data_IF_631058383269
#
_entry.id   IF_631058383269
#
_cell.length_a   1.000
_cell.length_b   1.000
_cell.length_c   1.000
_cell.angle_alpha   90.00
_cell.angle_beta   90.00
_cell.angle_gamma   90.00
#
_symmetry.space_group_name_H-M   'P 1'
#
loop_
_entity.id
_entity.type
_entity.pdbx_description
1 polymer ?
#
# COMPACT_ATOMS: atom_id res chain seq x y z
N UNK A 1 1.15 5.19 -18.10
CA UNK A 1 0.43 6.46 -18.09
C UNK A 1 -0.39 5.21 -17.67
N UNK A 2 -1.38 5.27 -16.41
CA UNK A 2 -2.63 4.89 -15.88
C UNK A 2 -3.50 5.77 -15.71
N UNK A 3 -4.75 6.01 -16.24
CA UNK A 3 -5.35 7.25 -15.59
C UNK A 3 -6.89 6.65 -16.13
N UNK A 4 -7.88 7.63 -16.11
CA UNK A 4 -9.21 7.07 -15.83
C UNK A 4 -10.17 8.29 -14.95
N UNK A 5 -11.51 8.40 -15.95
CA UNK A 5 -12.34 10.09 -15.70
C UNK A 5 -13.53 9.05 -15.48
N UNK A 6 -14.18 10.10 -14.52
CA UNK A 6 -15.30 9.97 -14.63
C UNK A 6 -16.74 11.38 -14.39
N UNK A 7 -18.15 11.15 -14.65
CA UNK A 7 -18.92 11.57 -15.20
C UNK A 7 -19.27 12.47 -13.69
N UNK A 8 -19.40 13.57 -13.39
CA UNK A 8 -19.83 14.42 -12.10
C UNK A 8 -21.19 14.98 -12.30
N UNK A 9 -22.30 14.72 -11.73
CA UNK A 9 -23.61 15.93 -12.06
C UNK A 9 -23.79 16.40 -10.58
N UNK A 10 -23.51 17.64 -9.99
CA UNK A 10 -23.64 17.96 -8.59
C UNK A 10 -25.22 17.26 -7.87
N UNK A 11 -26.33 16.65 -8.64
CA UNK A 11 -27.54 16.60 -8.46
C UNK A 11 -27.62 15.27 -7.93
N UNK A 12 -27.19 14.61 -8.07
CA UNK A 12 -26.53 12.80 -7.60
C UNK A 12 -25.55 12.41 -6.91
N UNK A 13 -24.72 12.78 -6.54
CA UNK A 13 -23.95 11.81 -5.41
C UNK A 13 -24.36 10.37 -4.35
N UNK A 14 -26.00 9.49 -4.99
CA UNK A 14 -26.23 8.70 -4.86
C UNK A 14 -25.05 7.56 -5.10
N UNK A 15 -24.01 7.78 -4.70
CA UNK A 15 -23.15 6.47 -4.05
C UNK A 15 -23.82 5.04 -4.02
N UNK A 16 -24.51 4.77 -4.93
CA UNK A 16 -25.63 3.08 -4.63
C UNK A 16 -24.88 2.20 -4.73
N UNK A 17 -23.86 1.93 -3.77
CA UNK A 17 -23.56 0.42 -3.06
C UNK A 17 -22.84 -0.35 -4.00
N UNK A 18 -21.98 0.13 -4.62
CA UNK A 18 -22.30 -0.68 -6.27
C UNK A 18 -20.66 -0.41 -6.99
N UNK A 19 -20.37 -0.99 -7.52
CA UNK A 19 -19.04 -0.84 -8.37
C UNK A 19 -18.61 0.28 -8.74
N UNK A 20 -17.43 1.07 -9.67
CA UNK A 20 -16.92 2.10 -9.95
C UNK A 20 -16.92 1.74 -11.02
N UNK A 21 -18.07 2.61 -11.51
CA UNK A 21 -18.55 2.40 -13.43
C UNK A 21 -18.10 3.66 -14.09
N UNK A 22 -17.63 4.57 -13.68
CA UNK A 22 -17.02 6.27 -14.18
C UNK A 22 -17.99 7.11 -13.79
N UNK A 23 -19.10 6.85 -13.10
CA UNK A 23 -20.26 8.04 -12.85
C UNK A 23 -19.82 8.26 -11.35
N UNK A 24 -19.34 9.49 -10.46
CA UNK A 24 -19.10 10.00 -9.47
C UNK A 24 -17.88 9.67 -8.98
N UNK A 25 -17.18 8.24 -9.35
CA UNK A 25 -15.92 7.91 -9.18
C UNK A 25 -15.74 7.03 -10.58
N UNK A 26 -14.05 6.58 -10.26
CA UNK A 26 -13.42 6.11 -11.49
C UNK A 26 -11.87 5.38 -10.62
N UNK A 27 -11.83 4.21 -11.13
CA UNK A 27 -10.76 3.52 -10.74
C UNK A 27 -9.67 3.06 -11.78
N UNK A 28 -8.94 2.79 -11.19
CA UNK A 28 -7.62 2.32 -12.41
C UNK A 28 -6.38 1.67 -11.87
N UNK A 29 -5.96 0.65 -11.94
CA UNK A 29 -4.70 -0.35 -11.38
C UNK A 29 -3.51 0.54 -11.53
N UNK A 30 -2.45 0.91 -11.06
CA UNK A 30 -1.72 1.56 -10.75
C UNK A 30 -0.16 0.34 -11.68
N UNK A 31 0.28 0.56 -12.55
CA UNK A 31 1.37 -0.01 -13.17
C UNK A 31 2.49 -0.93 -12.45
N UNK A 32 3.11 -1.49 -12.77
CA UNK A 32 4.58 -2.52 -11.86
C UNK A 32 5.37 -1.61 -12.58
N UNK A 33 6.72 -1.30 -12.11
CA UNK A 33 7.79 -1.04 -12.02
C UNK A 33 7.84 0.62 -11.98
N UNK A 34 7.04 1.28 -11.56
CA UNK A 34 7.03 2.86 -11.45
C UNK A 34 8.08 3.63 -10.23
N UNK A 35 9.00 4.52 -11.29
CA UNK A 35 9.97 4.95 -10.04
C UNK A 35 9.32 6.36 -9.29
N UNK A 36 8.41 7.09 -9.96
CA UNK A 36 8.07 7.89 -9.60
C UNK A 36 6.33 7.85 -9.74
N UNK A 37 5.70 8.15 -8.70
CA UNK A 37 4.31 8.12 -9.06
C UNK A 37 3.82 9.87 -8.57
N UNK A 38 2.95 10.42 -9.51
CA UNK A 38 2.49 11.50 -9.66
C UNK A 38 1.03 11.21 -9.80
N UNK A 39 0.05 12.13 -8.83
CA UNK A 39 -1.67 11.79 -9.19
C UNK A 39 -1.97 13.38 -9.27
N UNK A 40 -3.11 13.58 -10.51
CA UNK A 40 -3.17 15.21 -10.63
C UNK A 40 -4.86 14.24 -10.97
N UNK A 41 -5.75 15.35 -10.77
CA UNK A 41 -7.19 15.53 -10.63
C UNK A 41 -7.60 16.65 -11.33
N UNK A 42 -8.17 16.93 -12.34
CA UNK A 42 -8.12 17.36 -13.10
C UNK A 42 -9.69 17.54 -14.13
N UNK A 43 -10.50 18.65 -14.37
CA UNK A 43 -11.74 19.05 -15.19
C UNK A 43 -11.57 18.62 -16.53
N UNK A 44 -12.17 17.49 -17.19
CA UNK A 44 -12.22 17.16 -18.73
C UNK A 44 -12.83 18.44 -19.12
N UNK A 45 -14.11 19.12 -19.01
CA UNK A 45 -14.72 20.23 -19.54
C UNK A 45 -14.98 21.53 -19.00
N UNK A 46 -14.66 22.76 -19.23
CA UNK A 46 -15.57 23.89 -19.17
C UNK A 46 -16.04 24.59 -19.88
N UNK A 47 -16.73 23.73 -20.34
CA UNK A 47 -17.48 24.54 -21.87
C UNK A 47 -19.31 24.87 -21.50
N UNK A 48 -19.23 24.97 -20.19
CA UNK A 48 -20.90 25.22 -19.88
C UNK A 48 -20.85 26.58 -19.33
N UNK A 49 -20.99 27.40 -19.70
CA UNK A 49 -21.69 28.31 -19.19
C UNK A 49 -22.64 28.49 -18.40
N UNK A 50 -22.61 29.08 -17.34
CA UNK A 50 -24.01 28.94 -15.83
C UNK A 50 -24.76 27.64 -15.77
N UNK A 51 -24.57 27.16 -14.60
CA UNK A 51 -25.00 27.02 -13.52
C UNK A 51 -24.40 27.56 -12.28
N UNK A 52 -24.56 28.64 -11.97
CA UNK A 52 -24.87 28.84 -10.73
C UNK A 52 -25.69 28.61 -9.59
N UNK A 53 -24.61 27.62 -8.94
CA UNK A 53 -25.08 26.68 -7.78
C UNK A 53 -23.81 26.81 -7.04
N UNK A 54 -24.06 27.17 -5.80
CA UNK A 54 -23.07 26.98 -4.69
C UNK A 54 -23.65 25.41 -3.98
N UNK A 55 -23.01 24.56 -4.62
CA UNK A 55 -22.68 23.15 -4.32
C UNK A 55 -20.56 23.02 -4.41
N UNK A 56 -20.67 22.73 -2.98
CA UNK A 56 -19.29 22.40 -2.34
C UNK A 56 -18.51 21.96 -3.56
N UNK A 57 -17.40 21.77 -3.82
CA UNK A 57 -16.22 20.96 -4.82
C UNK A 57 -16.42 19.59 -4.55
N UNK A 58 -17.29 18.80 -4.54
CA UNK A 58 -17.52 17.28 -4.26
C UNK A 58 -17.18 16.17 -5.29
N UNK A 59 -16.72 16.85 -6.26
CA UNK A 59 -16.06 16.13 -7.72
C UNK A 59 -14.82 15.73 -7.73
N UNK A 60 -13.89 16.07 -6.77
CA UNK A 60 -12.58 16.33 -7.02
C UNK A 60 -11.66 15.84 -6.09
N UNK A 61 -11.67 14.37 -5.59
CA UNK A 61 -10.68 14.25 -4.64
C UNK A 61 -10.69 12.59 -5.72
N UNK A 62 -9.33 12.67 -5.49
CA UNK A 62 -8.29 11.11 -6.07
C UNK A 62 -7.26 10.63 -4.14
N UNK A 63 -7.55 9.37 -3.99
CA UNK A 63 -6.97 8.39 -3.41
C UNK A 63 -6.18 7.27 -3.94
N UNK A 64 -5.13 6.67 -2.92
CA UNK A 64 -4.28 5.58 -3.06
C UNK A 64 -4.97 4.85 -1.92
N UNK A 65 -5.39 3.62 -2.71
CA UNK A 65 -5.82 2.14 -1.86
C UNK A 65 -5.53 0.77 -2.11
N UNK A 66 -5.10 -0.20 -0.94
CA UNK A 66 -4.86 -1.33 -1.53
C UNK A 66 -5.98 -1.99 -2.46
N UNK A 67 -5.87 -3.06 -3.19
CA UNK A 67 -6.46 -3.84 -4.07
C UNK A 67 -7.62 -4.77 -3.49
N UNK A 68 -7.81 -4.80 -2.07
CA UNK A 68 -8.71 -5.39 -1.25
C UNK A 68 -9.98 -5.42 -1.93
N UNK A 69 -10.31 -6.49 -2.33
CA UNK A 69 -11.38 -6.52 -3.40
C UNK A 69 -13.20 -6.57 -2.49
N UNK A 70 -13.21 -6.89 -1.21
CA UNK A 70 -13.70 -6.39 0.13
C UNK A 70 -13.26 -5.19 0.97
N UNK A 71 -12.44 -4.34 0.35
CA UNK A 71 -12.43 -3.43 1.38
C UNK A 71 -13.41 -1.96 1.34
N UNK A 72 -13.98 -1.35 2.80
CA UNK A 72 -14.91 -0.42 2.54
C UNK A 72 -14.59 1.49 2.07
N UNK A 73 -13.44 1.13 1.92
CA UNK A 73 -12.35 2.34 2.07
C UNK A 73 -13.11 2.90 0.23
N UNK A 74 -13.62 3.14 -0.56
CA UNK A 74 -14.50 3.78 -1.48
C UNK A 74 -15.24 4.82 -0.96
N UNK A 75 -16.21 3.99 0.91
CA UNK A 75 -16.67 4.78 1.00
C UNK A 75 -17.16 5.90 2.25
N UNK A 76 -15.50 5.72 2.57
CA UNK A 76 -15.08 6.70 3.43
C UNK A 76 -14.23 8.12 3.29
N UNK A 77 -13.75 7.66 2.06
CA UNK A 77 -12.98 8.95 1.31
C UNK A 77 -13.69 9.78 1.01
N UNK A 78 -15.13 9.78 -0.03
CA UNK A 78 -16.15 10.32 -0.31
C UNK A 78 -17.11 11.23 1.00
N UNK A 79 -16.74 10.30 1.71
CA UNK A 79 -17.58 11.14 2.53
C UNK A 79 -16.86 12.03 3.94
N UNK A 80 -15.30 11.90 3.94
CA UNK A 80 -14.66 12.65 4.51
C UNK A 80 -13.59 13.24 4.16
N UNK A 81 -13.71 14.38 3.59
CA UNK A 81 -12.72 15.34 2.38
C UNK A 81 -11.53 15.51 3.24
N UNK A 82 -11.11 15.19 4.85
CA UNK A 82 -9.90 15.43 5.36
C UNK A 82 -9.57 14.08 6.02
N UNK A 83 -9.72 12.70 5.56
CA UNK A 83 -9.22 11.69 5.78
C UNK A 83 -7.72 10.86 5.00
N UNK A 84 -6.82 10.56 5.77
CA UNK A 84 -5.84 10.08 4.91
C UNK A 84 -6.07 8.72 4.90
N UNK A 85 -5.25 8.00 3.65
CA UNK A 85 -5.68 6.91 3.13
C UNK A 85 -4.34 6.32 3.31
N UNK A 86 -4.54 4.53 4.15
CA UNK A 86 -2.84 4.53 4.69
C UNK A 86 -3.26 3.20 3.79
N UNK A 87 -1.85 3.00 2.77
CA UNK A 87 -1.80 2.77 1.51
C UNK A 87 -0.14 1.78 1.74
N UNK A 88 -0.33 0.04 1.30
CA UNK A 88 1.04 -0.55 2.04
C UNK A 88 1.52 -0.41 0.42
N UNK A 89 2.93 0.43 0.52
CA UNK A 89 3.85 -0.23 -1.03
C UNK A 89 4.42 -1.23 -0.92
N UNK A 90 4.19 -1.51 -2.39
CA UNK A 90 5.39 -2.59 -2.70
C UNK A 90 6.55 -1.98 -3.86
N UNK A 91 7.76 -1.90 -2.91
CA UNK A 91 8.91 -1.33 -3.48
C UNK A 91 10.30 -2.38 -3.72
N UNK A 92 10.99 -1.85 -4.33
CA UNK A 92 12.56 -2.03 -4.76
C UNK A 92 13.54 -1.73 -4.71
N UNK A 93 14.66 -1.92 -3.88
CA UNK A 93 15.76 -1.51 -4.30
C UNK A 93 16.95 -1.69 -5.78
N UNK A 94 17.26 -0.33 -6.45
CA UNK A 94 17.75 -0.75 -7.49
C UNK A 94 16.99 -1.06 -8.88
N UNK A 95 18.17 -1.44 -9.43
CA UNK A 95 18.00 -2.03 -11.15
C UNK A 95 18.20 -3.46 -10.90
N UNK A 96 18.95 -3.98 -10.15
CA UNK A 96 19.54 -5.38 -9.81
C UNK A 96 19.05 -6.45 -9.34
N UNK A 97 19.05 -7.60 -9.76
CA UNK A 97 18.43 -8.98 -9.07
C UNK A 97 19.45 -9.36 -7.80
N UNK A 98 19.43 -10.32 -6.82
CA UNK A 98 19.96 -10.71 -5.91
C UNK A 98 21.00 -11.68 -6.35
N UNK A 99 20.92 -12.04 -7.47
CA UNK A 99 22.49 -12.05 -8.18
C UNK A 99 23.32 -11.72 -8.22
N UNK A 100 22.95 -10.46 -8.70
CA UNK A 100 23.63 -9.31 -9.15
C UNK A 100 24.10 -8.30 -7.89
N UNK A 101 23.72 -8.47 -6.79
CA UNK A 101 24.07 -8.30 -5.57
C UNK A 101 25.31 -8.58 -5.03
N UNK A 102 25.02 -9.96 -4.80
CA UNK A 102 26.12 -10.89 -4.35
C UNK A 102 27.10 -10.95 -5.21
N UNK A 103 27.21 -11.01 -6.46
CA UNK A 103 27.96 -10.60 -7.07
C UNK A 103 28.88 -9.16 -7.57
N UNK A 104 28.26 -8.15 -6.83
CA UNK A 104 29.02 -6.91 -6.58
C UNK A 104 29.47 -6.34 -5.06
N UNK A 105 29.03 -7.03 -4.35
CA UNK A 105 29.01 -7.23 -3.20
C UNK A 105 28.30 -6.11 -2.34
N UNK A 106 27.17 -5.90 -3.07
CA UNK A 106 25.97 -4.90 -2.17
C UNK A 106 25.81 -4.93 -1.07
N UNK A 107 25.64 -6.36 -0.95
CA UNK A 107 24.33 -6.70 0.38
C UNK A 107 24.60 -6.41 1.72
N UNK A 108 26.02 -5.57 1.92
CA UNK A 108 25.92 -5.13 3.53
C UNK A 108 25.32 -3.88 3.45
N UNK A 109 25.31 -2.79 2.43
CA UNK A 109 24.92 -1.53 2.65
C UNK A 109 23.15 -0.83 2.84
N UNK A 110 22.38 -1.98 2.33
CA UNK A 110 21.13 -1.43 2.58
C UNK A 110 20.23 -2.30 2.97
N UNK A 111 20.91 -3.85 3.08
CA UNK A 111 20.08 -4.70 4.28
C UNK A 111 20.64 -4.80 5.76
N UNK A 112 19.96 -4.77 6.38
CA UNK A 112 20.59 -5.01 7.53
C UNK A 112 21.11 -6.56 7.93
N UNK A 113 21.97 -6.99 9.57
CA UNK A 113 21.98 -8.12 9.45
C UNK A 113 20.95 -8.87 9.58
N UNK A 114 21.09 -10.13 9.56
CA UNK A 114 20.02 -11.69 9.68
C UNK A 114 19.01 -10.78 8.77
N UNK A 115 19.25 -10.76 7.79
CA UNK A 115 18.17 -10.52 6.59
C UNK A 115 18.50 -11.49 5.10
N UNK A 116 17.68 -11.88 4.36
CA UNK A 116 18.10 -12.37 2.66
C UNK A 116 17.76 -11.46 1.81
N UNK A 117 18.07 -11.26 0.93
CA UNK A 117 17.70 -11.12 -0.24
C UNK A 117 16.97 -11.89 -1.44
N UNK A 118 15.77 -10.59 -1.84
CA UNK A 118 14.51 -11.39 -2.35
C UNK A 118 14.41 -10.58 -3.65
N UNK A 119 14.06 -11.26 -4.76
CA UNK A 119 13.73 -10.48 -5.98
C UNK A 119 12.48 -10.00 -6.03
N UNK A 120 12.76 -8.76 -6.93
CA UNK A 120 11.10 -7.97 -6.81
C UNK A 120 10.45 -8.78 -7.69
N UNK A 121 9.30 -8.96 -7.40
CA UNK A 121 8.20 -9.35 -8.27
C UNK A 121 7.45 -8.01 -9.02
N UNK A 122 7.56 -6.76 -8.44
CA UNK A 122 6.90 -5.81 -9.23
C UNK A 122 8.33 -4.85 -10.25
N UNK A 123 8.79 -5.63 -11.24
CA UNK A 123 9.66 -5.09 -12.03
C UNK A 123 11.30 -5.59 -11.50
N UNK A 124 12.18 -4.84 -11.97
CA UNK A 124 13.44 -4.88 -11.53
C UNK A 124 13.87 -4.54 -10.13
N UNK A 125 14.97 -5.27 -9.56
CA UNK A 125 15.84 -4.81 -8.18
C UNK A 125 15.21 -5.76 -7.29
N UNK A 126 15.43 -5.60 -6.08
CA UNK A 126 15.44 -6.59 -4.89
C UNK A 126 14.73 -5.76 -3.70
N UNK A 127 14.36 -7.20 -2.86
CA UNK A 127 13.90 -6.18 -1.23
C UNK A 127 14.71 -7.27 -0.34
N UNK A 128 14.69 -6.59 1.12
CA UNK A 128 15.61 -7.27 1.66
C UNK A 128 14.09 -7.88 3.03
N UNK A 129 14.45 -9.34 3.33
CA UNK A 129 13.57 -9.83 3.90
C UNK A 129 14.29 -10.47 5.30
N UNK A 130 13.89 -10.63 6.53
CA UNK A 130 13.79 -11.60 7.56
C UNK A 130 14.76 -12.75 7.04
N UNK A 131 16.20 -13.65 7.39
CA UNK A 131 16.17 -14.55 7.04
C UNK A 131 15.45 -15.96 7.99
N UNK A 132 15.09 -16.96 8.33
CA UNK A 132 14.29 -18.44 8.61
C UNK A 132 14.30 -18.29 9.73
N UNK A 133 13.95 -17.74 11.45
CA UNK A 133 14.26 -17.89 12.51
C UNK A 133 14.46 -16.35 12.92
N UNK A 134 14.09 -15.12 11.94
CA UNK A 134 14.39 -13.98 12.83
C UNK A 134 12.99 -13.28 11.96
N UNK A 135 12.64 -12.02 12.72
CA UNK A 135 11.17 -11.48 12.29
C UNK A 135 11.41 -10.19 12.53
N UNK A 136 11.40 -9.10 11.72
CA UNK A 136 11.60 -7.05 12.24
C UNK A 136 11.35 -6.50 10.92
N UNK A 137 11.69 -5.70 11.20
CA UNK A 137 11.85 -4.81 9.88
C UNK A 137 13.34 -4.76 9.32
N UNK A 138 13.70 -5.25 8.44
CA UNK A 138 14.99 -5.37 7.42
C UNK A 138 15.97 -4.23 7.29
N UNK A 139 14.93 -3.18 7.22
CA UNK A 139 15.67 -2.23 6.97
C UNK A 139 15.85 -1.34 8.39
N UNK A 140 15.58 -1.63 9.33
CA UNK A 140 16.12 -0.79 10.58
C UNK A 140 17.32 -1.35 11.17
N UNK A 141 18.08 -0.38 12.17
CA UNK A 141 19.52 -0.39 12.62
C UNK A 141 19.01 -1.98 13.49
N UNK A 142 17.70 -2.29 14.56
CA UNK A 142 17.85 -2.86 15.50
C UNK A 142 16.87 -3.96 14.57
N UNK A 143 16.95 -4.37 13.15
CA UNK A 143 16.65 -5.21 12.13
C UNK A 143 16.17 -6.28 12.93
N UNK A 144 16.24 -7.36 11.99
CA UNK A 144 15.64 -8.66 11.81
C UNK A 144 16.39 -9.25 13.09
N UNK A 145 15.05 -9.39 14.27
CA UNK A 145 15.95 -9.74 15.47
C UNK A 145 15.70 -11.25 15.55
N UNK A 146 15.44 -12.14 16.58
CA UNK A 146 15.61 -13.47 16.99
C UNK A 146 14.00 -13.51 17.06
N UNK A 147 13.64 -15.18 16.36
CA UNK A 147 12.35 -15.28 17.05
C UNK A 147 12.22 -15.96 17.91
N UNK A 148 11.45 -15.52 19.21
CA UNK A 148 11.86 -16.48 20.21
C UNK A 148 10.13 -16.90 20.63
N UNK A 149 9.81 -18.24 20.57
CA UNK A 149 9.02 -18.72 20.67
C UNK A 149 8.76 -19.89 22.11
N UNK A 150 7.72 -19.72 22.58
CA UNK A 150 7.64 -20.29 23.71
C UNK A 150 6.43 -21.19 23.75
N UNK A 151 6.41 -22.51 24.56
CA UNK A 151 5.05 -22.64 24.95
C UNK A 151 4.47 -22.08 26.28
N UNK A 152 3.16 -21.83 25.50
CA UNK A 152 2.51 -21.12 26.73
C UNK A 152 1.02 -22.38 26.79
N UNK A 153 1.40 -22.76 28.23
CA UNK A 153 -0.67 -22.96 28.46
C UNK A 153 -1.21 -22.45 28.96
N UNK A 154 -2.53 -22.39 28.32
CA UNK A 154 -3.80 -21.89 28.75
C UNK A 154 -4.53 -22.81 29.59
N UNK A 155 -4.53 -21.83 30.19
CA UNK A 155 -5.43 -22.92 31.98
C UNK A 155 -6.68 -22.71 32.01
N UNK A 156 -7.40 -22.47 30.97
CA UNK A 156 -8.91 -21.99 30.81
C UNK A 156 -9.43 -23.35 29.55
N UNK A 157 -8.59 -23.73 29.31
CA UNK A 157 -9.21 -24.94 28.07
C UNK A 157 -8.57 -26.04 27.65
N UNK A 158 -7.56 -26.51 28.15
CA UNK A 158 -6.50 -27.78 28.71
C UNK A 158 -6.12 -27.40 27.19
N UNK A 159 -5.66 -26.62 26.47
CA UNK A 159 -5.03 -26.95 25.29
C UNK A 159 -3.68 -25.71 25.13
N UNK A 160 -2.57 -26.38 24.71
CA UNK A 160 -1.38 -25.06 24.95
C UNK A 160 -0.98 -24.98 23.95
N UNK A 161 -0.52 -23.81 23.07
CA UNK A 161 -0.14 -23.59 21.90
C UNK A 161 1.30 -22.44 21.93
N UNK A 162 1.81 -22.97 20.34
CA UNK A 162 3.29 -22.13 20.39
C UNK A 162 2.74 -20.79 20.59
N UNK A 163 3.04 -20.20 21.27
CA UNK A 163 3.47 -18.20 21.18
C UNK A 163 4.91 -18.08 20.83
N UNK A 164 5.03 -16.94 19.62
CA UNK A 164 6.27 -16.18 19.49
C UNK A 164 5.85 -15.02 20.31
N UNK A 165 7.13 -14.67 20.65
CA UNK A 165 7.38 -13.17 21.40
C UNK A 165 8.63 -12.09 20.97
N UNK A 166 8.36 -10.94 20.64
CA UNK A 166 9.77 -10.10 20.53
C UNK A 166 10.48 -9.67 21.15
N UNK A 167 11.48 -10.26 21.26
CA UNK A 167 12.88 -10.06 22.37
C UNK A 167 13.34 -8.74 22.23
N UNK A 168 12.70 -7.64 21.70
CA UNK A 168 13.40 -6.20 21.94
C UNK A 168 14.21 -5.81 23.02
N UNK A 169 15.80 -6.31 23.01
CA UNK A 169 16.44 -6.12 23.55
C UNK A 169 16.66 -4.43 24.09
N UNK A 170 16.27 -3.53 25.31
CA UNK A 170 16.18 -2.16 25.36
C UNK A 170 17.70 -2.69 26.22
#
# INVERSE_FOLDING_TARGET
MSGCASLCRATRLKLLNGPCYGFGCCETTISMGLKIFTLSVDRINTQTRRSRASDSNACSFAALHDSDPYSPIMRSLIRASNKTSTTALDWAIGEVTCEGVKTLNYTSSECGNNTECVNSSNGSGYHCRCKHSFEGNPYLPSGCQVKVCGYELSASLGGGGIKCMFEAKI
#
